data_IF_115599415692
#
_entry.id   IF_115599415692
#
_cell.length_a   1.000
_cell.length_b   1.000
_cell.length_c   1.000
_cell.angle_alpha   90.00
_cell.angle_beta   90.00
_cell.angle_gamma   90.00
#
_symmetry.space_group_name_H-M   'P 1'
#
loop_
_entity.id
_entity.type
_entity.pdbx_description
1 polymer ?
#
# COMPACT_ATOMS: atom_id res chain seq x y z
N UNK A 1 5.31 15.12 28.03
CA UNK A 1 5.23 13.64 27.02
C UNK A 1 6.18 13.75 26.15
N UNK A 2 7.14 13.21 25.74
CA UNK A 2 8.10 13.41 24.18
C UNK A 2 7.09 11.80 24.14
N UNK A 3 7.13 11.64 22.74
CA UNK A 3 6.44 10.64 21.86
C UNK A 3 7.74 10.08 21.47
N UNK A 4 7.70 8.83 22.81
CA UNK A 4 8.01 7.68 22.70
C UNK A 4 8.04 6.62 21.86
N UNK A 5 6.91 6.59 20.81
CA UNK A 5 6.89 5.90 19.79
C UNK A 5 8.20 5.85 18.65
N UNK A 6 7.95 7.43 18.70
CA UNK A 6 9.78 7.64 17.73
C UNK A 6 10.71 7.20 18.21
N UNK A 7 10.77 6.65 19.20
CA UNK A 7 12.14 6.51 20.28
C UNK A 7 12.19 4.92 20.11
N UNK A 8 11.17 4.32 20.15
CA UNK A 8 11.03 2.77 20.19
C UNK A 8 11.50 2.04 18.95
N UNK A 9 12.53 2.12 18.48
CA UNK A 9 13.18 1.24 17.56
C UNK A 9 12.08 0.07 16.79
N UNK A 10 11.92 -0.27 17.76
CA UNK A 10 10.92 -1.63 17.30
C UNK A 10 9.52 -1.31 17.53
N UNK A 11 9.28 -0.34 17.84
CA UNK A 11 7.75 -0.07 17.92
C UNK A 11 8.22 0.42 16.15
N UNK A 12 8.60 1.59 15.36
CA UNK A 12 8.88 1.79 14.69
C UNK A 12 9.05 0.91 13.57
N UNK A 13 9.64 -0.13 14.10
CA UNK A 13 9.91 -1.31 12.61
C UNK A 13 8.43 -2.45 12.77
N UNK A 14 8.21 -2.38 13.20
CA UNK A 14 7.28 -3.26 13.94
C UNK A 14 5.96 -2.80 12.78
N UNK A 15 5.77 -0.97 13.14
CA UNK A 15 4.48 -0.98 11.98
C UNK A 15 4.95 -0.69 11.04
N UNK A 16 6.34 -0.47 10.13
CA UNK A 16 6.39 -0.22 9.45
C UNK A 16 6.51 -1.53 8.40
N UNK A 17 6.53 -2.84 9.11
CA UNK A 17 6.35 -4.38 8.67
C UNK A 17 4.58 -4.48 8.56
N UNK A 18 3.70 -3.98 9.55
CA UNK A 18 2.81 -3.97 9.16
C UNK A 18 1.98 -3.46 8.44
N UNK A 19 2.48 -2.21 8.46
CA UNK A 19 2.18 -1.15 6.68
C UNK A 19 2.69 -1.83 5.57
N UNK A 20 3.60 -2.93 5.22
CA UNK A 20 4.21 -3.66 4.31
C UNK A 20 3.50 -4.52 4.26
N UNK A 21 3.11 -5.42 4.89
CA UNK A 21 2.19 -6.36 4.93
C UNK A 21 1.05 -6.35 3.95
N UNK A 22 0.58 -5.09 4.33
CA UNK A 22 -0.85 -4.37 4.11
C UNK A 22 -0.44 -4.27 2.50
N UNK A 23 0.49 -2.97 2.21
CA UNK A 23 0.87 -3.13 1.02
C UNK A 23 1.23 -4.19 0.12
N UNK A 24 1.59 -5.22 0.14
CA UNK A 24 1.71 -6.53 -0.45
C UNK A 24 0.39 -7.16 -0.52
N UNK A 25 -0.51 -7.09 0.27
CA UNK A 25 -2.25 -7.30 0.85
C UNK A 25 -2.85 -6.88 -0.46
N UNK A 26 -2.80 -5.07 -0.54
CA UNK A 26 -3.47 -4.45 -1.38
C UNK A 26 -2.66 -4.81 -3.00
N UNK A 27 -1.54 -4.73 -3.33
CA UNK A 27 -0.67 -5.49 -4.58
C UNK A 27 -1.45 -6.51 -5.43
N UNK A 28 -1.46 -7.35 -4.05
CA UNK A 28 -2.21 -8.59 -5.04
C UNK A 28 -3.55 -8.61 -5.07
N UNK A 29 -4.07 -7.73 -4.40
CA UNK A 29 -5.81 -7.57 -5.03
C UNK A 29 -5.63 -6.86 -6.29
N UNK A 30 -4.99 -5.90 -6.54
CA UNK A 30 -5.00 -5.40 -7.98
C UNK A 30 -4.56 -6.51 -8.91
N UNK A 31 -3.38 -7.65 -8.86
CA UNK A 31 -2.59 -8.50 -9.57
C UNK A 31 -3.78 -9.55 -9.56
N UNK A 32 -4.89 -10.02 -8.85
CA UNK A 32 -5.95 -11.03 -9.05
C UNK A 32 -7.40 -9.64 -10.31
N UNK A 33 -7.25 -8.74 -9.62
CA UNK A 33 -8.66 -7.93 -10.45
C UNK A 33 -7.47 -7.68 -12.00
N UNK A 34 -6.25 -7.30 -11.87
CA UNK A 34 -5.87 -7.27 -13.17
C UNK A 34 -6.23 -8.28 -14.17
N UNK A 35 -5.94 -9.66 -13.33
CA UNK A 35 -5.85 -11.20 -14.02
C UNK A 35 -7.61 -11.54 -14.40
N UNK A 36 -8.49 -11.01 -13.97
CA UNK A 36 -9.52 -11.05 -14.30
C UNK A 36 -10.24 -10.06 -15.15
N UNK A 37 -9.58 -8.75 -15.67
CA UNK A 37 -10.05 -7.83 -16.56
C UNK A 37 -9.44 -9.23 -17.77
N UNK A 38 -8.33 -9.31 -17.78
CA UNK A 38 -7.38 -9.91 -19.11
C UNK A 38 -8.79 -11.43 -19.38
N UNK A 39 -8.68 -12.22 -18.31
CA UNK A 39 -9.48 -13.32 -18.75
C UNK A 39 -11.11 -12.94 -19.44
N UNK A 40 -11.65 -11.74 -18.76
CA UNK A 40 -12.83 -10.87 -19.38
C UNK A 40 -12.85 -10.44 -20.91
N UNK A 41 -11.72 -9.69 -20.91
CA UNK A 41 -11.24 -9.38 -22.69
C UNK A 41 -11.18 -10.48 -23.09
N UNK A 42 -10.53 -11.93 -23.44
CA UNK A 42 -10.08 -12.50 -23.73
C UNK A 42 -11.20 -14.23 -23.90
N UNK A 43 -12.02 -13.50 -23.19
CA UNK A 43 -13.54 -14.72 -23.75
C UNK A 43 -14.67 -14.51 -24.27
N UNK A 44 -14.81 -15.60 -24.94
CA UNK A 44 -16.31 -14.98 -25.86
C UNK A 44 -16.92 -15.96 -25.06
N UNK A 45 -17.12 -16.44 -24.11
CA UNK A 45 -17.93 -16.61 -23.05
C UNK A 45 -19.46 -15.78 -22.08
N UNK A 46 -18.91 -14.47 -22.45
CA UNK A 46 -19.53 -13.85 -21.92
C UNK A 46 -20.40 -13.15 -23.08
N UNK A 47 -22.05 -13.67 -23.07
CA UNK A 47 -22.73 -13.05 -24.07
C UNK A 47 -23.37 -11.54 -24.39
N UNK A 48 -23.22 -11.09 -22.76
CA UNK A 48 -23.65 -9.55 -22.33
C UNK A 48 -22.58 -8.58 -22.71
N UNK A 49 -22.13 -8.41 -23.65
CA UNK A 49 -20.97 -6.90 -23.48
C UNK A 49 -21.32 -6.32 -21.93
N UNK A 50 -22.51 -5.29 -22.03
CA UNK A 50 -23.23 -4.57 -20.74
C UNK A 50 -22.73 -5.00 -19.34
N UNK A 51 -22.52 -6.50 -19.36
CA UNK A 51 -22.23 -6.83 -17.66
C UNK A 51 -21.19 -6.95 -17.84
N UNK A 52 -20.23 -7.39 -19.13
CA UNK A 52 -18.68 -7.44 -19.05
C UNK A 52 -18.22 -6.00 -19.19
N UNK A 53 -18.53 -5.40 -19.80
CA UNK A 53 -17.79 -3.86 -19.35
C UNK A 53 -18.56 -2.74 -18.59
N UNK A 54 -19.49 -3.15 -17.66
CA UNK A 54 -19.80 -3.03 -16.28
C UNK A 54 -19.00 -3.32 -15.12
N UNK A 55 -18.76 -4.81 -15.42
CA UNK A 55 -17.64 -5.79 -14.37
C UNK A 55 -16.15 -4.99 -14.83
N UNK A 56 -15.74 -4.85 -15.82
CA UNK A 56 -14.58 -4.53 -16.10
C UNK A 56 -14.28 -3.20 -15.38
N UNK A 57 -15.38 -1.95 -15.51
CA UNK A 57 -15.45 -1.09 -14.75
C UNK A 57 -15.16 -0.75 -13.65
N UNK A 58 -15.89 -1.54 -12.91
CA UNK A 58 -15.86 -1.67 -11.76
C UNK A 58 -14.19 -2.26 -11.39
N UNK A 59 -14.21 -2.90 -11.59
CA UNK A 59 -13.10 -3.78 -11.22
C UNK A 59 -11.74 -2.90 -11.38
N UNK A 60 -11.45 -2.35 -12.47
CA UNK A 60 -10.84 -0.95 -12.51
C UNK A 60 -10.72 0.54 -11.37
N UNK A 61 -12.09 0.41 -11.27
CA UNK A 61 -12.42 1.60 -10.18
C UNK A 61 -11.80 0.93 -9.13
N UNK A 62 -11.52 -0.10 -7.94
CA UNK A 62 -11.35 -1.27 -7.50
C UNK A 62 -9.80 -0.88 -7.37
N UNK A 63 -8.98 -1.39 -8.68
CA UNK A 63 -7.66 -1.14 -9.10
C UNK A 63 -7.20 0.19 -8.74
N UNK A 64 -8.14 1.25 -8.95
CA UNK A 64 -7.74 2.57 -8.88
C UNK A 64 -7.62 2.90 -7.61
N UNK A 65 -8.33 2.62 -7.09
CA UNK A 65 -8.23 2.86 -5.28
C UNK A 65 -7.68 2.04 -4.58
N UNK A 66 -7.12 0.95 -4.50
CA UNK A 66 -5.97 0.38 -4.36
C UNK A 66 -4.61 0.90 -4.62
N UNK A 67 -4.54 1.28 -5.58
CA UNK A 67 -3.58 1.81 -6.22
C UNK A 67 -3.16 3.12 -5.02
N UNK A 68 -3.95 4.03 -5.06
CA UNK A 68 -3.86 5.01 -4.14
C UNK A 68 -3.59 4.67 -2.94
N UNK A 69 -4.07 3.67 -2.15
CA UNK A 69 -3.73 3.39 -1.19
C UNK A 69 -2.88 2.97 -0.93
N UNK A 70 -1.88 2.08 -1.95
CA UNK A 70 -0.47 1.49 -1.17
C UNK A 70 0.37 3.02 -1.86
N UNK A 71 0.01 3.96 -2.76
CA UNK A 71 1.07 5.24 -2.54
C UNK A 71 1.09 5.76 -1.77
N UNK A 72 -0.07 5.89 -0.51
CA UNK A 72 -0.25 6.29 0.35
C UNK A 72 0.39 6.09 1.69
N UNK A 73 0.30 4.60 1.73
CA UNK A 73 1.06 3.52 2.87
C UNK A 73 2.82 4.45 2.11
N UNK A 74 3.06 3.85 0.67
CA UNK A 74 4.42 3.96 0.74
C UNK A 74 4.86 5.07 0.73
N UNK A 75 4.43 6.20 0.71
CA UNK A 75 4.51 7.87 1.52
C UNK A 75 4.77 7.63 2.86
N UNK A 76 3.78 7.19 3.24
CA UNK A 76 3.73 6.52 5.34
C UNK A 76 5.03 6.90 5.75
N UNK A 77 5.47 5.42 4.98
CA UNK A 77 6.67 4.54 5.44
C UNK A 77 7.61 5.71 5.19
N UNK A 78 7.82 6.03 4.36
CA UNK A 78 9.00 6.97 4.00
C UNK A 78 8.95 7.98 4.51
N UNK A 79 8.23 8.70 4.74
CA UNK A 79 7.97 9.68 6.60
C UNK A 79 8.52 9.19 7.98
N UNK A 80 7.67 7.75 8.28
CA UNK A 80 8.38 7.15 9.29
C UNK A 80 9.83 7.21 9.59
N UNK A 81 10.45 6.47 8.54
CA UNK A 81 11.80 6.24 7.92
C UNK A 81 12.79 7.60 8.18
N UNK A 82 12.15 8.08 7.68
CA UNK A 82 13.09 10.17 7.81
C UNK A 82 12.77 10.58 9.10
N UNK A 83 11.52 10.41 9.71
CA UNK A 83 11.33 10.62 11.13
C UNK A 83 12.14 9.93 11.76
N UNK A 84 12.52 8.47 12.30
CA UNK A 84 13.60 7.65 12.59
C UNK A 84 14.42 8.07 12.74
N UNK A 85 15.23 8.08 11.21
CA UNK A 85 16.48 8.79 10.88
C UNK A 85 17.16 10.28 11.84
N UNK A 86 16.54 10.94 11.63
CA UNK A 86 16.36 12.47 12.07
C UNK A 86 16.33 12.82 13.68
N UNK A 87 15.50 11.56 14.34
CA UNK A 87 15.93 11.60 15.81
C UNK A 87 17.27 10.90 16.45
N UNK A 88 17.64 9.25 15.43
CA UNK A 88 19.07 9.12 15.64
C UNK A 88 19.89 9.87 15.78
N UNK A 89 20.36 11.18 14.49
CA UNK A 89 21.21 11.78 14.46
C UNK A 89 20.82 13.09 15.72
N UNK A 90 19.96 13.33 15.49
CA UNK A 90 19.70 14.37 17.12
C UNK A 90 20.33 13.40 17.98
N UNK A 91 20.20 12.47 18.69
CA UNK A 91 20.45 11.72 19.85
C UNK A 91 22.06 11.22 19.72
N UNK A 92 22.64 11.18 18.71
CA UNK A 92 24.05 10.94 18.70
C UNK A 92 24.83 12.21 18.84
N UNK A 93 24.40 13.46 18.32
CA UNK A 93 25.07 14.80 18.56
C UNK A 93 25.01 15.39 20.00
N UNK A 94 23.65 14.97 20.70
CA UNK A 94 23.52 15.30 21.97
C UNK A 94 24.68 14.59 23.24
N UNK A 95 24.72 12.94 22.62
CA UNK A 95 25.37 12.29 23.58
C UNK A 95 26.70 12.04 23.46
N UNK A 96 27.36 13.33 22.81
CA UNK A 96 28.77 13.62 22.61
C UNK A 96 29.42 15.17 23.49
#
# INVERSE_FOLDING_TARGET
MANTFLYNESGVSSSISDLQSSLDSYKNNISVLEGYISEMNGSSAWQDEIVKTSFIAAAQGYITAYKTFTSGIEGYIECLNKKSKNLAEHESNFSK
#
